data_IF_952045385899
#
_entry.id   IF_952045385899
#
_cell.length_a   1.000
_cell.length_b   1.000
_cell.length_c   1.000
_cell.angle_alpha   90.00
_cell.angle_beta   90.00
_cell.angle_gamma   90.00
#
_symmetry.space_group_name_H-M   'P 1'
#
loop_
_entity.id
_entity.type
_entity.pdbx_description
1 polymer ?
#
# COMPACT_ATOMS: atom_id res chain seq x y z
N UNK A 1 4.18 -3.35 -5.62
CA UNK A 1 3.84 -1.92 -6.30
C UNK A 1 4.41 -1.16 -5.45
N UNK A 2 5.09 0.02 -5.58
CA UNK A 2 5.15 1.34 -5.04
C UNK A 2 3.89 2.02 -4.02
N UNK A 3 4.17 2.53 -2.83
CA UNK A 3 3.17 2.90 -1.85
C UNK A 3 2.66 4.16 -2.28
N UNK A 4 3.62 4.81 -3.10
CA UNK A 4 2.56 6.46 -3.68
C UNK A 4 1.43 6.24 -4.45
N UNK A 5 2.43 4.97 -5.46
CA UNK A 5 0.94 4.31 -6.27
C UNK A 5 -0.33 4.02 -5.63
N UNK A 6 -0.43 3.18 -4.64
CA UNK A 6 -1.32 2.66 -3.83
C UNK A 6 -2.05 3.53 -3.15
N UNK A 7 -1.30 4.42 -2.77
CA UNK A 7 -2.05 6.04 -1.85
C UNK A 7 -2.64 6.56 -3.48
N UNK A 8 -2.45 6.99 -4.41
CA UNK A 8 -2.83 7.39 -5.55
C UNK A 8 -4.62 6.73 -6.17
N UNK A 9 -4.08 5.33 -6.00
CA UNK A 9 -4.91 4.67 -6.83
C UNK A 9 -6.14 4.37 -5.70
N UNK A 10 -5.85 4.22 -4.36
CA UNK A 10 -7.00 4.39 -3.29
C UNK A 10 -7.72 5.65 -3.47
N UNK A 11 -7.00 6.91 -3.63
CA UNK A 11 -7.65 8.17 -3.35
C UNK A 11 -8.24 8.51 -4.45
N UNK A 12 -8.28 7.61 -5.81
CA UNK A 12 -8.63 7.99 -7.24
C UNK A 12 -10.31 7.41 -6.84
N UNK A 13 -9.91 6.02 -6.54
CA UNK A 13 -11.09 5.21 -6.13
C UNK A 13 -12.06 5.44 -5.16
N UNK A 14 -11.29 6.04 -4.25
CA UNK A 14 -12.58 5.80 -2.60
C UNK A 14 -12.38 7.40 -1.76
N UNK A 15 -11.71 8.48 -2.55
CA UNK A 15 -11.94 9.68 -1.93
C UNK A 15 -13.24 10.35 -2.81
N UNK A 16 -13.62 11.68 -1.73
CA UNK A 16 -14.44 12.74 -2.31
C UNK A 16 -14.47 13.85 -2.17
N UNK A 17 -14.33 14.91 -3.19
CA UNK A 17 -14.37 16.13 -2.66
C UNK A 17 -15.63 16.76 -1.78
N UNK A 18 -14.53 17.76 -0.55
CA UNK A 18 -14.92 18.25 0.69
C UNK A 18 -15.10 17.69 1.89
N UNK A 19 -14.94 16.24 1.41
CA UNK A 19 -14.84 14.84 2.85
C UNK A 19 -13.67 14.81 3.43
N UNK A 20 -12.89 16.09 4.08
CA UNK A 20 -12.06 15.88 4.18
C UNK A 20 -11.30 14.54 5.30
N UNK A 21 -12.31 13.96 6.55
CA UNK A 21 -11.87 13.42 7.12
C UNK A 21 -12.02 11.60 6.24
N UNK A 22 -12.64 11.74 5.55
CA UNK A 22 -12.89 10.54 4.50
C UNK A 22 -11.56 10.20 3.70
N UNK A 23 -11.50 11.06 3.56
CA UNK A 23 -9.82 11.51 2.28
C UNK A 23 -8.88 11.18 3.29
N UNK A 24 -8.59 11.21 4.36
CA UNK A 24 -7.47 11.12 5.61
C UNK A 24 -7.80 9.42 5.86
N UNK A 25 -8.86 9.12 5.96
CA UNK A 25 -8.70 7.54 6.47
C UNK A 25 -8.13 6.72 4.99
N UNK A 26 -9.04 7.12 4.19
CA UNK A 26 -8.36 6.42 2.75
C UNK A 26 -6.78 6.45 2.58
N UNK A 27 -6.01 8.11 2.60
CA UNK A 27 -4.53 7.86 2.86
C UNK A 27 -4.15 7.42 3.46
N UNK A 28 -4.31 7.09 4.88
CA UNK A 28 -3.86 6.46 6.20
C UNK A 28 -4.26 5.01 5.79
N UNK A 29 -5.13 4.23 5.15
CA UNK A 29 -5.69 3.07 5.19
C UNK A 29 -4.79 2.57 4.12
N UNK A 30 -4.47 3.34 2.85
CA UNK A 30 -3.63 2.87 1.62
C UNK A 30 -1.92 2.50 1.82
N UNK A 31 -1.45 3.31 3.22
CA UNK A 31 -0.20 3.42 3.60
C UNK A 31 -0.01 2.53 4.80
N UNK A 32 -1.03 1.78 5.52
CA UNK A 32 -0.68 1.16 6.61
C UNK A 32 -0.41 -0.50 6.40
N UNK A 33 -0.41 -0.67 5.40
CA UNK A 33 0.03 -2.38 4.95
C UNK A 33 1.92 -2.06 4.96
N UNK A 34 2.29 -0.63 4.57
CA UNK A 34 4.08 -0.74 4.59
C UNK A 34 4.08 -0.25 5.69
N UNK A 35 3.47 0.40 6.13
CA UNK A 35 4.00 1.26 8.04
C UNK A 35 5.28 0.07 8.72
N UNK A 36 5.26 -0.88 8.57
CA UNK A 36 5.74 -2.21 9.01
C UNK A 36 7.85 -1.80 8.66
N UNK A 37 7.68 -1.64 7.32
CA UNK A 37 8.35 -1.52 6.70
C UNK A 37 9.20 -0.42 6.86
N UNK A 38 8.05 1.24 6.62
CA UNK A 38 8.93 2.41 6.78
C UNK A 38 9.65 2.44 7.77
N UNK A 39 8.90 1.97 9.62
CA UNK A 39 9.58 2.17 10.92
C UNK A 39 10.61 1.08 11.02
N UNK A 40 10.65 -0.08 10.82
CA UNK A 40 11.43 -0.86 11.04
C UNK A 40 12.76 -0.68 10.21
N UNK A 41 13.10 -1.13 9.00
CA UNK A 41 13.98 -0.38 7.75
C UNK A 41 14.85 0.94 8.42
N UNK A 42 14.88 1.95 8.84
CA UNK A 42 15.24 2.98 8.91
C UNK A 42 15.27 2.52 10.84
N UNK A 43 14.81 2.28 11.45
CA UNK A 43 15.16 1.49 12.62
C UNK A 43 16.45 0.97 12.59
N UNK A 44 16.61 0.00 11.41
CA UNK A 44 17.50 -1.38 11.65
C UNK A 44 18.30 -0.23 11.05
N UNK A 45 18.32 0.58 9.94
CA UNK A 45 19.60 0.83 9.75
C UNK A 45 20.84 2.06 10.11
N UNK A 46 19.44 2.89 10.84
CA UNK A 46 19.96 4.18 11.48
C UNK A 46 20.55 3.95 12.83
N UNK A 47 19.43 3.08 13.93
CA UNK A 47 20.42 2.92 15.46
C UNK A 47 21.16 1.56 15.37
N UNK A 48 20.61 0.20 14.63
CA UNK A 48 20.99 -0.88 14.90
C UNK A 48 22.00 -0.99 13.99
N UNK A 49 22.62 0.08 13.04
CA UNK A 49 24.35 0.35 12.14
C UNK A 49 23.75 -1.42 11.37
N UNK A 50 22.93 -1.76 10.55
CA UNK A 50 22.43 -3.09 10.15
C UNK A 50 22.85 -2.35 8.63
N UNK A 51 23.73 -3.13 7.75
CA UNK A 51 24.10 -2.70 6.56
C UNK A 51 22.84 -3.31 5.31
N UNK A 52 22.28 -2.20 4.33
CA UNK A 52 21.46 -2.33 3.32
C UNK A 52 21.13 -4.01 3.08
N UNK A 53 22.65 -4.41 2.74
CA UNK A 53 22.64 -6.13 1.90
C UNK A 53 21.91 -7.22 3.35
N UNK A 54 22.64 -7.04 4.28
CA UNK A 54 21.75 -7.75 5.28
C UNK A 54 20.77 -7.38 5.58
N UNK A 55 20.09 -6.07 5.62
CA UNK A 55 18.85 -5.79 5.65
C UNK A 55 17.71 -6.20 5.07
N UNK A 56 17.98 -6.28 3.55
CA UNK A 56 16.92 -6.70 3.04
C UNK A 56 16.86 -8.30 2.34
N UNK A 57 18.48 -9.30 2.32
CA UNK A 57 18.55 -10.55 2.69
C UNK A 57 18.31 -11.16 3.15
N UNK A 58 18.80 -11.04 4.13
CA UNK A 58 18.60 -11.92 5.91
C UNK A 58 17.58 -11.21 6.42
N UNK A 59 17.36 -10.34 7.40
CA UNK A 59 16.48 -9.69 8.46
C UNK A 59 14.93 -9.77 7.25
N UNK A 60 15.17 -9.29 6.31
CA UNK A 60 13.56 -8.80 6.03
C UNK A 60 12.67 -10.05 5.81
N UNK A 61 13.77 -11.03 5.46
CA UNK A 61 12.73 -12.69 5.45
C UNK A 61 13.10 -13.37 6.82
N UNK A 62 13.45 -12.69 7.90
CA UNK A 62 13.39 -13.36 9.00
C UNK A 62 12.07 -13.09 9.84
N UNK A 63 11.70 -14.65 10.27
CA UNK A 63 10.39 -14.68 11.01
C UNK A 63 9.47 -13.41 11.81
N UNK A 64 10.33 -12.72 12.34
CA UNK A 64 9.49 -11.41 13.90
C UNK A 64 9.29 -10.41 12.60
N UNK A 65 10.38 -10.42 11.37
CA UNK A 65 9.80 -9.40 10.39
C UNK A 65 8.87 -10.25 9.10
N UNK A 66 8.82 -11.05 9.13
CA UNK A 66 7.70 -12.13 8.00
C UNK A 66 6.58 -12.16 9.24
N UNK A 67 6.20 -12.13 10.78
CA UNK A 67 5.11 -11.94 11.34
C UNK A 67 4.51 -10.22 11.47
N UNK A 68 5.69 -9.39 11.99
CA UNK A 68 4.86 -8.53 11.64
C UNK A 68 4.17 -7.84 9.94
N UNK A 69 4.94 -8.23 8.78
CA UNK A 69 4.26 -8.12 7.79
C UNK A 69 3.12 -8.37 7.27
N UNK A 70 3.07 -9.61 7.73
CA UNK A 70 1.54 -10.72 7.94
C UNK A 70 0.61 -9.98 8.18
N UNK A 71 0.97 -8.82 9.94
CA UNK A 71 -0.24 -8.49 10.23
C UNK A 71 -0.65 -7.22 9.84
N UNK A 72 0.06 -6.86 9.37
CA UNK A 72 -0.34 -5.31 8.57
C UNK A 72 -0.68 -5.50 7.13
N UNK A 73 -0.57 -6.77 6.53
CA UNK A 73 -0.99 -6.84 5.10
C UNK A 73 -2.24 -8.38 4.99
N UNK A 74 -2.90 -8.40 6.37
CA UNK A 74 -4.10 -9.53 6.17
C UNK A 74 -5.17 -9.15 5.65
N UNK A 75 -5.49 -9.16 4.93
CA UNK A 75 -7.49 -9.52 4.24
C UNK A 75 -8.05 -10.08 4.95
N UNK A 76 -7.78 -10.81 5.81
CA UNK A 76 -9.15 -10.80 7.11
C UNK A 76 -9.38 -9.83 8.12
N UNK A 77 -8.29 -9.52 8.42
CA UNK A 77 -8.04 -8.23 9.40
C UNK A 77 -9.16 -7.03 8.34
N UNK A 78 -8.41 -7.00 7.79
CA UNK A 78 -8.83 -5.60 7.01
C UNK A 78 -10.65 -5.81 6.73
N UNK A 79 -10.69 -7.35 6.21
CA UNK A 79 -12.29 -7.43 5.84
C UNK A 79 -13.57 -7.30 6.54
N UNK A 80 -12.91 -8.05 8.13
CA UNK A 80 -13.39 -7.77 9.14
C UNK A 80 -13.51 -6.11 9.78
N UNK A 81 -12.68 -5.54 9.47
CA UNK A 81 -13.12 -4.05 9.61
C UNK A 81 -13.67 -2.84 8.84
N UNK A 82 -13.60 -3.51 7.49
CA UNK A 82 -14.50 -3.14 6.42
C UNK A 82 -16.07 -3.42 6.72
N UNK A 83 -16.46 -4.86 7.26
CA UNK A 83 -17.87 -5.52 7.56
C UNK A 83 -17.90 -4.89 8.89
N UNK A 84 -17.66 -4.82 9.62
CA UNK A 84 -17.84 -3.97 11.12
C UNK A 84 -18.00 -2.38 10.60
N UNK A 85 -17.18 -1.55 9.65
CA UNK A 85 -16.87 -0.32 9.30
C UNK A 85 -18.73 -0.30 8.78
N UNK A 86 -18.91 -1.21 8.11
CA UNK A 86 -20.08 -0.95 6.71
C UNK A 86 -21.49 -1.24 7.79
N UNK A 87 -21.46 -1.87 8.82
CA UNK A 87 -22.73 -2.25 9.88
C UNK A 87 -22.78 -0.74 10.77
N UNK A 88 -21.99 -0.46 11.39
CA UNK A 88 -21.39 0.54 11.98
C UNK A 88 -21.88 2.07 11.08
N UNK A 89 -21.92 2.12 9.84
CA UNK A 89 -22.19 3.31 8.51
C UNK A 89 -23.02 4.25 8.91
N UNK A 90 -23.79 4.22 9.93
CA UNK A 90 -24.95 5.60 10.50
C UNK A 90 -24.16 6.26 11.40
N UNK A 91 -22.52 6.09 12.13
CA UNK A 91 -21.90 6.90 12.79
C UNK A 91 -21.01 7.13 11.97
N UNK A 92 -20.32 8.16 12.09
CA UNK A 92 -18.96 9.28 11.64
C UNK A 92 -18.19 8.00 11.47
N UNK A 93 -17.45 7.31 12.78
CA UNK A 93 -16.08 6.48 12.71
C UNK A 93 -16.69 5.53 11.92
N UNK A 94 -17.90 4.77 12.19
CA UNK A 94 -17.73 3.53 10.84
C UNK A 94 -17.59 4.02 10.09
N UNK A 95 -18.18 4.98 9.11
CA UNK A 95 -17.92 5.19 7.94
C UNK A 95 -16.03 5.55 7.98
N UNK A 96 -15.18 6.25 8.85
CA UNK A 96 -14.26 6.10 8.12
C UNK A 96 -13.28 5.37 8.51
N UNK A 97 -13.90 4.43 9.18
CA UNK A 97 -13.13 2.76 9.58
C UNK A 97 -13.41 1.82 8.11
N UNK A 98 -14.42 1.91 7.56
CA UNK A 98 -15.19 1.45 6.22
C UNK A 98 -13.85 1.83 5.53
N UNK A 99 -13.97 3.15 5.17
CA UNK A 99 -13.09 3.44 3.77
C UNK A 99 -11.27 3.43 4.06
N UNK A 100 -11.25 3.62 5.66
CA UNK A 100 -9.72 3.39 5.89
C UNK A 100 -9.91 1.58 5.15
N UNK A 101 -10.34 0.99 5.66
CA UNK A 101 -10.32 -0.71 5.45
C UNK A 101 -10.32 -1.18 4.38
N UNK A 102 -11.01 -0.80 3.52
CA UNK A 102 -11.40 -0.48 1.87
C UNK A 102 -9.97 -0.12 1.20
N UNK A 103 -9.14 1.26 1.35
CA UNK A 103 -8.37 1.68 1.26
C UNK A 103 -7.06 0.54 1.35
N UNK A 104 -6.98 -0.18 2.41
CA UNK A 104 -5.51 -1.16 2.64
C UNK A 104 -5.71 -2.42 2.42
N UNK A 105 -7.21 -2.81 1.59
CA UNK A 105 -7.76 -3.93 0.56
C UNK A 105 -7.36 -3.82 -0.81
N UNK A 106 -7.25 -2.22 -1.07
CA UNK A 106 -7.07 -2.15 -2.29
C UNK A 106 -5.35 -2.30 -2.56
N UNK A 107 -5.03 -1.86 -1.69
CA UNK A 107 -3.37 -1.96 -1.60
C UNK A 107 -2.82 -3.36 -1.54
N UNK A 108 -3.58 -4.44 -0.73
CA UNK A 108 -3.24 -6.02 -0.98
C UNK A 108 -3.40 -6.42 -2.29
N UNK A 109 -4.82 -6.06 -2.51
CA UNK A 109 -5.49 -6.41 -3.81
C UNK A 109 -4.23 -6.25 -5.02
N UNK A 110 -3.93 -5.28 -4.86
CA UNK A 110 -2.82 -4.78 -6.22
C UNK A 110 -0.99 -5.52 -5.66
N UNK A 111 -0.74 -5.57 -4.70
CA UNK A 111 0.63 -6.14 -4.52
C UNK A 111 0.20 -8.17 -4.69
N UNK A 112 -0.82 -8.62 -4.34
CA UNK A 112 -0.74 -9.55 -4.47
C UNK A 112 -0.53 -10.04 -5.77
N UNK A 113 -0.75 -9.36 -6.79
CA UNK A 113 -0.14 -9.55 -8.52
C UNK A 113 1.17 -9.69 -8.90
N UNK A 114 1.62 -8.94 -7.78
CA UNK A 114 3.44 -8.55 -8.33
C UNK A 114 3.86 -9.02 -7.23
N UNK A 115 3.99 -9.92 -6.40
CA UNK A 115 5.32 -10.18 -5.36
C UNK A 115 5.37 -11.76 -5.44
N UNK A 116 6.69 -11.93 -6.11
CA UNK A 116 6.94 -13.14 -5.83
C UNK A 116 7.98 -13.69 -4.94
N UNK A 117 8.89 -13.45 -4.89
CA UNK A 117 10.21 -13.79 -3.61
C UNK A 117 9.55 -13.40 -2.59
N UNK A 118 9.08 -12.37 -2.21
CA UNK A 118 8.79 -11.91 -1.20
C UNK A 118 7.15 -11.77 -0.79
N UNK A 119 6.71 -13.23 -1.51
CA UNK A 119 5.01 -12.73 -1.89
C UNK A 119 5.07 -12.77 -0.03
N UNK A 120 3.45 -12.51 0.17
CA UNK A 120 2.72 -11.97 1.70
C UNK A 120 1.91 -13.05 2.06
N UNK A 121 1.74 -13.17 3.27
CA UNK A 121 0.79 -13.80 3.95
C UNK A 121 -0.54 -13.34 4.04
N UNK A 122 -1.10 -12.92 2.70
CA UNK A 122 -1.90 -12.14 2.72
C UNK A 122 -3.74 -12.68 3.37
N UNK A 123 -3.42 -13.95 4.08
CA UNK A 123 -4.76 -14.56 4.21
C UNK A 123 -4.39 -15.00 5.93
N UNK A 124 -3.24 -14.64 6.76
CA UNK A 124 -2.96 -14.59 8.25
C UNK A 124 -3.90 -13.86 8.79
N UNK A 125 -4.52 -13.93 9.88
CA UNK A 125 -4.19 -15.33 10.43
C UNK A 125 -4.86 -16.85 10.29
N UNK A 126 -5.81 -16.76 9.71
CA UNK A 126 -6.12 -18.19 9.36
C UNK A 126 -5.46 -18.90 8.23
N UNK A 127 -4.21 -18.60 7.92
CA UNK A 127 -3.72 -19.21 6.53
C UNK A 127 -2.80 -18.73 6.79
N UNK A 128 -1.13 -19.60 6.14
CA UNK A 128 0.05 -19.14 6.18
C UNK A 128 0.57 -18.88 4.60
N UNK A 129 -0.33 -19.38 4.05
CA UNK A 129 -0.41 -19.32 2.45
C UNK A 129 0.13 -18.34 1.90
N UNK A 130 0.56 -18.50 0.59
CA UNK A 130 1.35 -17.29 0.03
C UNK A 130 1.08 -17.69 -1.45
N UNK A 131 0.49 -16.41 -2.41
CA UNK A 131 0.12 -16.51 -3.17
C UNK A 131 1.84 -16.18 -4.13
N UNK A 132 2.38 -16.87 -4.85
CA UNK A 132 3.69 -16.65 -5.32
C UNK A 132 3.06 -16.39 -6.82
N UNK A 133 3.33 -14.74 -6.76
CA UNK A 133 3.03 -14.19 -8.40
C UNK A 133 3.73 -14.87 -9.19
N UNK A 134 3.80 -14.71 -10.79
CA UNK A 134 4.92 -15.02 -12.00
C UNK A 134 4.99 -13.82 -12.04
N UNK A 135 4.62 -12.79 -11.60
CA UNK A 135 4.96 -11.31 -12.45
C UNK A 135 6.00 -10.81 -10.40
N UNK A 136 6.83 -9.97 -10.78
CA UNK A 136 7.04 -9.12 -9.90
C UNK A 136 7.20 -7.56 -9.71
N UNK A 137 7.25 -6.58 -9.08
CA UNK A 137 7.05 -5.08 -9.11
C UNK A 137 8.93 -4.96 -9.51
N UNK A 138 9.95 -5.60 -9.27
CA UNK A 138 11.23 -5.32 -9.10
C UNK A 138 11.90 -6.19 -9.58
N UNK A 139 12.05 -8.07 -9.52
CA UNK A 139 12.43 -8.48 -10.25
C UNK A 139 12.25 -8.53 -11.79
N UNK A 140 13.30 -8.37 -12.32
CA UNK A 140 13.57 -8.78 -14.36
C UNK A 140 13.21 -10.15 -14.76
N UNK A 141 13.26 -10.83 -13.53
CA UNK A 141 13.21 -12.44 -14.01
C UNK A 141 11.67 -12.84 -13.95
N UNK A 142 10.90 -12.07 -13.40
CA UNK A 142 9.80 -11.93 -13.43
C UNK A 142 8.53 -10.81 -13.48
N UNK A 143 9.13 -10.55 -14.55
CA UNK A 143 8.75 -9.21 -15.96
C UNK A 143 8.53 -8.05 -15.38
N UNK A 144 9.32 -7.76 -14.59
CA UNK A 144 9.05 -6.36 -13.56
C UNK A 144 8.88 -5.28 -14.57
N UNK A 145 9.59 -4.89 -15.95
CA UNK A 145 9.35 -4.22 -16.60
C UNK A 145 8.25 -3.78 -17.45
N UNK A 146 7.25 -4.83 -17.56
CA UNK A 146 5.25 -4.87 -17.88
C UNK A 146 5.06 -4.24 -16.53
N UNK A 147 5.47 -4.55 -15.46
CA UNK A 147 4.78 -4.36 -14.55
C UNK A 147 4.61 -2.76 -13.51
N UNK A 148 5.65 -2.60 -13.97
CA UNK A 148 6.34 -1.09 -13.93
C UNK A 148 5.43 0.10 -15.28
N UNK A 149 5.45 -0.99 -16.58
CA UNK A 149 4.65 0.01 -17.62
C UNK A 149 3.28 0.13 -16.68
N UNK A 150 2.15 -0.87 -16.42
CA UNK A 150 1.33 -1.29 -15.60
C UNK A 150 1.01 -0.17 -14.49
N UNK A 151 1.95 -0.04 -13.74
CA UNK A 151 1.88 0.73 -12.73
C UNK A 151 1.85 2.54 -13.00
N UNK A 152 2.57 2.77 -14.17
CA UNK A 152 2.82 4.46 -14.16
C UNK A 152 1.43 4.42 -15.34
N UNK A 153 0.73 3.30 -15.61
CA UNK A 153 -0.36 3.69 -16.44
C UNK A 153 -1.53 3.94 -15.00
N UNK A 154 -1.36 3.09 -13.96
CA UNK A 154 -2.15 3.37 -12.72
C UNK A 154 -2.21 4.90 -12.28
N UNK A 155 -0.95 4.96 -12.05
CA UNK A 155 -0.49 6.30 -11.79
C UNK A 155 -1.03 7.69 -12.34
N UNK A 156 -0.68 7.61 -13.86
CA UNK A 156 -1.34 8.84 -14.83
C UNK A 156 -2.91 8.46 -14.61
N UNK A 157 -3.15 7.39 -14.68
CA UNK A 157 -4.56 7.57 -14.72
C UNK A 157 -5.36 8.48 -13.26
N UNK A 158 -5.25 7.17 -11.90
CA UNK A 158 -5.21 7.82 -11.03
C UNK A 158 -5.24 9.56 -10.64
N UNK A 159 -3.75 10.41 -11.18
CA UNK A 159 -3.20 11.55 -11.38
C UNK A 159 -4.72 12.62 -11.95
N UNK A 160 -4.45 12.20 -13.06
CA UNK A 160 -5.75 12.68 -13.94
C UNK A 160 -7.02 12.54 -13.03
N UNK A 161 -7.70 11.43 -12.60
CA UNK A 161 -8.67 11.85 -11.50
C UNK A 161 -8.66 12.55 -10.26
N UNK A 162 -7.11 12.60 -9.60
CA UNK A 162 -7.34 13.17 -8.22
C UNK A 162 -7.55 14.60 -9.52
N UNK A 163 -6.48 15.37 -9.93
CA UNK A 163 -6.38 16.55 -10.37
C UNK A 163 -7.55 16.79 -11.00
N UNK A 164 -8.64 16.58 -11.73
CA UNK A 164 -9.98 16.84 -12.05
C UNK A 164 -10.98 16.71 -10.66
N UNK A 165 -10.49 16.55 -9.49
CA UNK A 165 -11.52 15.86 -8.33
C UNK A 165 -11.08 16.75 -7.53
N UNK A 166 -9.61 17.59 -7.18
CA UNK A 166 -8.94 18.34 -6.45
C UNK A 166 -8.65 19.56 -7.14
N UNK A 167 -9.12 20.77 -7.00
CA UNK A 167 -8.71 21.89 -7.96
C UNK A 167 -7.70 22.73 -6.83
N UNK A 168 -7.83 22.77 -6.09
CA UNK A 168 -6.31 23.09 -4.94
C UNK A 168 -4.84 22.83 -5.65
N UNK A 169 -4.33 24.05 -5.38
CA UNK A 169 -3.00 23.86 -6.05
C UNK A 169 -2.08 23.14 -5.64
N UNK A 170 -1.98 22.95 -4.18
CA UNK A 170 -1.05 21.86 -3.16
C UNK A 170 -1.45 20.36 -3.86
N UNK A 171 -2.91 19.93 -3.88
CA UNK A 171 -3.14 18.81 -4.67
C UNK A 171 -1.98 18.82 -5.78
N UNK A 172 -2.00 19.33 -6.76
CA UNK A 172 -1.33 19.38 -8.10
C UNK A 172 -0.40 19.46 -7.99
N UNK A 173 0.83 20.28 -7.23
CA UNK A 173 1.93 20.41 -7.02
C UNK A 173 2.62 18.52 -6.33
N UNK A 174 1.68 18.17 -5.06
CA UNK A 174 1.86 16.96 -5.19
C UNK A 174 1.92 15.95 -5.97
N UNK A 175 0.88 16.37 -7.05
CA UNK A 175 0.93 15.15 -8.10
C UNK A 175 1.64 15.42 -8.87
N UNK A 176 2.42 16.71 -9.07
CA UNK A 176 3.64 16.49 -10.15
C UNK A 176 5.20 16.41 -9.10
N UNK A 177 4.94 16.57 -8.12
CA UNK A 177 6.09 16.08 -7.29
C UNK A 177 6.56 14.47 -7.44
N UNK A 178 5.38 13.70 -6.92
CA UNK A 178 5.55 12.57 -6.85
C UNK A 178 6.14 11.51 -7.51
N UNK A 179 6.40 12.07 -8.99
CA UNK A 179 6.88 11.11 -9.69
C UNK A 179 8.96 11.39 -9.70
N UNK A 180 9.02 12.38 -9.49
CA UNK A 180 10.43 12.85 -9.13
C UNK A 180 10.94 11.82 -8.19
N UNK A 181 10.13 11.25 -7.25
CA UNK A 181 10.79 10.17 -6.20
C UNK A 181 10.63 8.44 -6.92
N UNK A 182 9.79 8.46 -8.13
CA UNK A 182 10.25 7.45 -8.60
C UNK A 182 11.02 6.74 -9.34
N UNK A 183 11.96 7.70 -9.75
CA UNK A 183 12.73 8.02 -11.19
C UNK A 183 14.38 7.86 -10.19
N UNK A 184 14.56 7.49 -8.71
CA UNK A 184 15.46 7.18 -7.89
C UNK A 184 16.10 5.95 -7.65
N UNK A 185 14.74 5.42 -7.62
CA UNK A 185 15.02 3.66 -6.83
C UNK A 185 15.82 2.83 -8.20
#
# INVERSE_FOLDING_TARGET
MNSPTHTLLALALLSKRGDRKRNWAVALGSIIPDVAIYLWAPYQRFVNGVSGEKLWRELYFAEPMQNLIAYFNSIPIYGALAILGYVMRAKTWGKLMLFFALAALTHMATDLPVHNHDAYRHFWPLSDWRFISPLSYYESEHHAGWVMVVELAIWVTSSIVLWKRFPHRWVKAVLIGLPLSLIHI
#
